data_IF_865526534240
#
_entry.id   IF_865526534240
#
_cell.length_a   1.000
_cell.length_b   1.000
_cell.length_c   1.000
_cell.angle_alpha   90.00
_cell.angle_beta   90.00
_cell.angle_gamma   90.00
#
_symmetry.space_group_name_H-M   'P 1'
#
loop_
_entity.id
_entity.type
_entity.pdbx_description
1 polymer ?
#
# COMPACT_ATOMS: atom_id res chain seq x y z
N UNK A 1 -17.13 18.00 1.22
CA UNK A 1 -17.23 16.72 2.48
C UNK A 1 -16.21 15.87 1.82
N UNK A 2 -15.04 15.78 1.88
CA UNK A 2 -14.14 14.59 1.77
C UNK A 2 -14.21 13.24 2.17
N UNK A 3 -15.04 12.18 1.39
CA UNK A 3 -15.36 11.14 1.35
C UNK A 3 -13.68 10.26 0.97
N UNK A 4 -13.55 9.37 2.36
CA UNK A 4 -11.86 8.97 2.01
C UNK A 4 -12.18 8.58 0.10
N UNK A 5 -10.86 8.83 -0.54
CA UNK A 5 -10.84 9.15 -1.84
C UNK A 5 -11.04 7.60 -2.31
N UNK A 6 -10.87 6.63 -2.03
CA UNK A 6 -11.14 4.96 -2.26
C UNK A 6 -12.77 5.08 -2.06
N UNK A 7 -13.62 5.53 -1.21
CA UNK A 7 -15.50 5.78 -1.27
C UNK A 7 -15.73 6.16 -2.38
N UNK A 8 -15.22 7.54 -2.40
CA UNK A 8 -15.71 8.37 -3.88
C UNK A 8 -15.01 7.55 -4.87
N UNK A 9 -14.46 7.20 -5.44
CA UNK A 9 -13.63 6.21 -6.31
C UNK A 9 -15.23 5.23 -6.94
N UNK A 10 -15.72 4.55 -5.88
CA UNK A 10 -16.86 3.56 -5.73
C UNK A 10 -17.93 4.43 -6.12
N UNK A 11 -17.95 5.78 -5.90
CA UNK A 11 -19.44 6.48 -5.34
C UNK A 11 -19.08 7.32 -7.21
N UNK A 12 -18.14 7.35 -7.22
CA UNK A 12 -17.95 8.10 -9.16
C UNK A 12 -18.32 6.82 -9.80
N UNK A 13 -17.71 5.65 -9.85
CA UNK A 13 -17.77 4.70 -10.73
C UNK A 13 -19.83 4.20 -10.89
N UNK A 14 -19.82 3.98 -10.06
CA UNK A 14 -21.55 4.28 -9.73
C UNK A 14 -22.15 5.33 -10.43
N UNK A 15 -21.57 6.48 -10.11
CA UNK A 15 -22.54 7.52 -11.38
C UNK A 15 -22.36 7.51 -12.24
N UNK A 16 -21.11 7.38 -12.92
CA UNK A 16 -20.89 7.26 -14.20
C UNK A 16 -21.49 6.26 -14.87
N UNK A 17 -21.65 4.29 -14.55
CA UNK A 17 -21.99 3.95 -14.79
C UNK A 17 -24.00 3.88 -15.07
N UNK A 18 -24.44 5.00 -13.91
CA UNK A 18 -25.74 5.49 -13.99
C UNK A 18 -25.65 6.68 -15.18
N UNK A 19 -25.16 7.52 -15.28
CA UNK A 19 -25.25 8.31 -16.43
C UNK A 19 -25.07 7.33 -17.78
N UNK A 20 -23.92 7.02 -18.27
CA UNK A 20 -24.20 5.98 -19.36
C UNK A 20 -24.68 5.37 -19.38
N UNK A 21 -26.10 4.98 -18.60
CA UNK A 21 -27.02 4.35 -19.02
C UNK A 21 -28.30 4.72 -19.54
N UNK A 22 -28.57 6.36 -18.71
CA UNK A 22 -28.97 7.44 -19.17
C UNK A 22 -28.76 7.65 -19.81
N UNK A 23 -27.88 7.93 -20.62
CA UNK A 23 -27.49 8.35 -21.99
C UNK A 23 -27.75 10.05 -22.51
N UNK A 24 -27.62 10.36 -20.72
CA UNK A 24 -27.71 11.86 -21.02
C UNK A 24 -26.99 12.38 -19.30
N UNK A 25 -26.64 13.37 -18.85
CA UNK A 25 -26.54 14.25 -17.85
C UNK A 25 -27.22 13.81 -16.85
N UNK A 26 -26.83 13.82 -15.32
CA UNK A 26 -27.68 13.58 -14.22
C UNK A 26 -28.08 14.89 -13.76
N UNK A 27 -29.03 14.83 -13.61
CA UNK A 27 -29.47 16.21 -12.40
C UNK A 27 -29.14 16.22 -11.22
N UNK A 28 -28.85 17.08 -10.64
CA UNK A 28 -28.28 17.30 -9.21
C UNK A 28 -28.96 16.50 -8.38
N UNK A 29 -30.23 16.35 -8.16
CA UNK A 29 -31.19 15.68 -7.38
C UNK A 29 -30.68 14.40 -7.52
N UNK A 30 -30.75 13.58 -8.85
CA UNK A 30 -29.92 12.40 -9.35
C UNK A 30 -28.74 12.16 -8.68
N UNK A 31 -27.29 13.10 -8.85
CA UNK A 31 -26.12 12.88 -8.90
C UNK A 31 -26.40 12.73 -7.13
N UNK A 32 -27.10 13.65 -6.26
CA UNK A 32 -26.98 13.37 -4.85
C UNK A 32 -27.94 12.55 -3.89
N UNK A 33 -28.66 11.51 -5.03
CA UNK A 33 -29.21 10.34 -4.58
C UNK A 33 -28.43 8.74 -5.08
N UNK A 34 -26.97 9.03 -5.71
CA UNK A 34 -25.87 7.87 -5.61
C UNK A 34 -25.33 8.13 -4.61
N UNK A 35 -25.04 6.85 -3.76
CA UNK A 35 -24.12 6.87 -2.80
C UNK A 35 -24.08 5.47 -2.71
N UNK A 36 -22.67 5.05 -1.98
CA UNK A 36 -22.48 3.48 -1.39
C UNK A 36 -22.77 3.16 -0.46
N UNK A 37 -23.55 2.86 0.05
CA UNK A 37 -23.86 2.21 1.79
C UNK A 37 -23.03 1.46 1.95
N UNK A 38 -22.90 0.85 3.01
CA UNK A 38 -21.97 -0.18 3.89
C UNK A 38 -23.48 -0.82 4.74
N UNK A 39 -24.33 -1.69 4.42
CA UNK A 39 -25.33 -1.75 5.37
C UNK A 39 -25.18 -3.18 5.79
N UNK A 40 -25.70 -3.76 7.15
CA UNK A 40 -25.65 -4.72 7.14
C UNK A 40 -26.48 -5.93 7.30
N UNK A 41 -27.41 -5.68 6.04
CA UNK A 41 -27.97 -6.82 6.45
C UNK A 41 -29.05 -6.73 4.81
N UNK A 42 -29.80 -7.58 4.64
CA UNK A 42 -30.09 -7.96 3.10
C UNK A 42 -31.41 -6.68 3.61
N UNK A 43 -31.90 -6.65 4.15
CA UNK A 43 -33.09 -6.08 4.45
C UNK A 43 -33.29 -4.67 4.27
N UNK A 44 -32.09 -4.51 4.91
CA UNK A 44 -32.15 -3.09 4.84
C UNK A 44 -30.97 -2.31 3.95
N UNK A 45 -30.37 -3.12 3.01
CA UNK A 45 -30.17 -3.19 1.63
C UNK A 45 -31.29 -3.09 0.84
N UNK A 46 -32.90 -3.82 0.79
CA UNK A 46 -33.63 -3.76 -0.04
C UNK A 46 -34.57 -2.49 0.29
N UNK A 47 -34.35 -1.96 1.48
CA UNK A 47 -35.13 -0.66 1.70
C UNK A 47 -34.16 0.56 1.15
N UNK A 48 -33.46 0.14 1.36
CA UNK A 48 -32.24 1.06 0.17
C UNK A 48 -32.26 1.24 -0.99
N UNK A 49 -32.94 0.43 -1.61
CA UNK A 49 -33.07 -0.09 -3.39
C UNK A 49 -34.53 0.75 -3.44
N UNK A 50 -35.50 0.50 -2.49
CA UNK A 50 -36.96 1.24 -2.98
C UNK A 50 -37.44 2.75 -2.75
N UNK A 51 -36.11 3.38 -2.00
CA UNK A 51 -36.33 5.03 -1.96
C UNK A 51 -36.60 5.22 -2.99
N UNK A 52 -37.78 6.14 -3.03
CA UNK A 52 -38.10 7.00 -4.56
C UNK A 52 -37.20 7.63 -5.26
N UNK A 53 -36.01 8.53 -4.83
CA UNK A 53 -34.93 8.92 -5.24
C UNK A 53 -33.87 8.36 -5.77
N UNK A 54 -34.17 6.82 -5.91
CA UNK A 54 -33.01 6.03 -6.33
C UNK A 54 -33.94 5.11 -7.63
N UNK A 55 -35.01 4.56 -6.30
CA UNK A 55 -35.16 3.32 -7.57
C UNK A 55 -35.73 3.80 -9.16
N UNK A 56 -35.77 4.52 -9.70
CA UNK A 56 -36.01 5.30 -11.14
C UNK A 56 -34.85 5.68 -11.63
N UNK A 57 -33.85 5.40 -11.00
CA UNK A 57 -32.78 5.69 -12.00
C UNK A 57 -32.03 4.67 -12.74
N UNK A 58 -31.14 4.54 -13.55
CA UNK A 58 -31.10 3.81 -15.04
C UNK A 58 -30.28 2.75 -14.15
N UNK A 59 -30.41 1.36 -13.83
CA UNK A 59 -29.62 -0.12 -13.11
C UNK A 59 -30.07 0.47 -11.95
N UNK A 60 -30.48 1.34 -11.28
CA UNK A 60 -30.17 1.16 -9.51
C UNK A 60 -32.05 0.87 -9.84
N UNK A 61 -32.44 0.19 -8.94
CA UNK A 61 -33.83 -0.62 -8.73
C UNK A 61 -33.52 -1.98 -8.19
N UNK A 62 -35.12 -2.56 -7.69
CA UNK A 62 -35.08 -4.07 -7.18
C UNK A 62 -34.55 -4.70 -8.19
N UNK A 63 -34.77 -4.98 -9.69
CA UNK A 63 -34.29 -6.18 -10.55
C UNK A 63 -32.74 -4.92 -11.13
N UNK A 64 -32.25 -4.01 -10.42
CA UNK A 64 -31.03 -3.37 -11.42
C UNK A 64 -30.32 -4.11 -11.71
N UNK A 65 -29.29 -3.88 -12.43
CA UNK A 65 -27.90 -4.51 -12.62
C UNK A 65 -26.94 -4.47 -12.10
N UNK A 66 -27.18 -3.04 -11.85
CA UNK A 66 -26.09 -2.09 -10.88
C UNK A 66 -26.12 -2.48 -9.32
N UNK A 67 -27.96 -2.59 -9.10
CA UNK A 67 -27.73 -2.90 -7.70
C UNK A 67 -27.48 -4.07 -7.63
N UNK A 68 -27.54 -5.51 -8.01
CA UNK A 68 -26.71 -6.75 -7.86
C UNK A 68 -25.76 -6.94 -8.01
N UNK A 69 -25.00 -5.82 -8.53
CA UNK A 69 -23.36 -5.38 -8.72
C UNK A 69 -23.08 -4.86 -6.91
N UNK A 70 -23.45 -3.98 -6.48
CA UNK A 70 -23.65 -3.46 -5.57
C UNK A 70 -24.16 -4.41 -4.07
N UNK A 71 -24.50 -4.94 -3.89
CA UNK A 71 -25.65 -5.86 -3.18
C UNK A 71 -24.37 -7.06 -3.13
N UNK A 72 -23.62 -7.49 -3.84
CA UNK A 72 -21.98 -7.98 -3.71
C UNK A 72 -21.14 -7.55 -3.32
N UNK A 73 -21.20 -6.37 -3.26
CA UNK A 73 -19.60 -5.45 -2.12
C UNK A 73 -20.57 -5.41 -0.78
N UNK A 74 -21.44 -5.33 -0.45
CA UNK A 74 -22.02 -5.00 0.44
C UNK A 74 -21.82 -5.76 2.22
N UNK A 75 -21.77 -5.46 3.31
CA UNK A 75 -20.67 -6.09 4.50
C UNK A 75 -21.79 -7.54 4.88
N UNK A 76 -23.18 -7.22 4.27
CA UNK A 76 -23.77 -9.05 4.86
C UNK A 76 -23.47 -10.26 3.67
N UNK A 77 -23.05 -9.40 2.81
CA UNK A 77 -22.81 -10.23 1.05
C UNK A 77 -21.25 -10.88 1.80
N UNK A 78 -20.26 -10.36 2.35
CA UNK A 78 -18.96 -10.62 2.91
C UNK A 78 -18.98 -12.01 3.87
N UNK A 79 -18.07 -12.73 3.31
CA UNK A 79 -17.80 -14.44 4.05
C UNK A 79 -16.45 -14.27 4.28
N UNK A 80 -15.45 -13.33 4.34
CA UNK A 80 -14.40 -13.28 5.42
C UNK A 80 -14.21 -13.28 6.79
N UNK A 81 -13.57 -13.89 7.45
CA UNK A 81 -12.90 -13.79 8.87
C UNK A 81 -12.81 -12.56 9.24
N UNK A 82 -12.25 -11.12 8.80
CA UNK A 82 -12.28 -9.85 8.81
C UNK A 82 -13.42 -9.18 8.39
N UNK A 83 -13.06 -8.17 9.28
CA UNK A 83 -14.40 -6.51 8.91
C UNK A 83 -14.41 -6.75 7.46
N UNK A 84 -15.84 -6.44 6.73
CA UNK A 84 -16.09 -6.10 5.28
C UNK A 84 -15.55 -4.92 4.65
N UNK A 85 -14.51 -4.74 3.67
CA UNK A 85 -13.70 -3.63 3.68
C UNK A 85 -14.94 -2.40 3.13
N UNK A 86 -16.27 -2.53 2.64
CA UNK A 86 -16.64 -2.18 2.45
C UNK A 86 -17.65 -0.78 3.70
N UNK A 87 -17.86 -1.63 4.90
CA UNK A 87 -17.67 -1.04 6.00
C UNK A 87 -16.61 -0.31 6.19
N UNK A 88 -15.76 -0.93 6.56
CA UNK A 88 -13.96 -0.23 6.88
C UNK A 88 -14.19 1.38 6.25
N UNK A 89 -14.33 1.62 5.05
CA UNK A 89 -14.37 2.75 4.14
C UNK A 89 -15.05 3.56 4.65
N UNK A 90 -16.62 3.43 4.79
CA UNK A 90 -17.40 3.89 4.96
C UNK A 90 -17.66 4.77 6.59
N UNK A 91 -16.97 3.80 7.66
CA UNK A 91 -16.62 4.35 8.88
C UNK A 91 -15.23 5.05 8.95
N UNK A 92 -14.32 5.33 7.63
CA UNK A 92 -13.14 5.98 7.77
C UNK A 92 -14.05 7.79 7.12
N UNK A 93 -14.32 7.22 6.35
CA UNK A 93 -15.25 8.21 5.82
C UNK A 93 -16.14 9.13 6.75
N UNK A 94 -17.28 8.65 7.03
CA UNK A 94 -17.70 9.23 7.91
C UNK A 94 -17.24 9.94 9.30
N UNK A 95 -15.88 9.37 10.05
CA UNK A 95 -15.63 9.31 10.94
C UNK A 95 -14.96 11.27 10.50
N UNK A 96 -14.13 11.29 9.17
CA UNK A 96 -13.49 11.72 8.86
C UNK A 96 -14.53 13.40 8.88
N UNK A 97 -15.42 12.63 8.14
CA UNK A 97 -16.51 13.71 7.70
C UNK A 97 -17.52 14.92 8.85
N UNK A 98 -17.25 13.96 10.10
CA UNK A 98 -17.30 14.22 11.13
C UNK A 98 -16.51 15.00 12.08
N UNK A 99 -15.64 15.39 11.56
CA UNK A 99 -14.13 15.59 12.02
C UNK A 99 -13.64 15.02 13.82
N UNK A 100 -13.73 14.14 13.80
CA UNK A 100 -13.63 13.40 14.87
C UNK A 100 -11.93 12.81 14.42
N UNK A 101 -10.89 13.30 15.45
CA UNK A 101 -9.57 12.67 14.82
C UNK A 101 -9.52 11.30 15.06
N UNK A 102 -9.43 10.68 13.89
CA UNK A 102 -8.55 9.41 13.82
C UNK A 102 -7.61 9.20 14.72
N UNK A 103 -7.91 8.44 15.96
CA UNK A 103 -6.35 8.41 17.01
C UNK A 103 -5.19 7.31 16.48
N UNK A 104 -4.55 8.22 16.23
CA UNK A 104 -3.16 7.70 15.78
C UNK A 104 -2.23 7.34 16.75
N UNK A 105 -2.33 6.19 16.55
CA UNK A 105 -0.85 5.91 17.27
C UNK A 105 0.40 5.37 17.25
N UNK A 106 1.60 5.61 17.65
CA UNK A 106 2.72 4.81 17.67
C UNK A 106 2.79 3.73 18.47
N UNK A 107 3.11 2.35 18.24
CA UNK A 107 3.55 1.09 18.92
C UNK A 107 4.88 0.91 18.76
N UNK A 108 5.45 -0.18 19.51
CA UNK A 108 6.15 -0.56 19.45
C UNK A 108 6.40 -1.80 18.54
N UNK A 109 6.86 -1.69 17.67
CA UNK A 109 6.74 -2.67 16.33
C UNK A 109 7.60 -3.92 16.46
N UNK A 110 9.02 -3.87 16.44
CA UNK A 110 10.30 -4.76 16.61
C UNK A 110 11.37 -3.73 17.04
N UNK A 111 12.07 -4.65 17.96
CA UNK A 111 13.33 -4.40 18.21
C UNK A 111 14.30 -5.65 18.11
N UNK A 112 15.38 -5.18 17.54
CA UNK A 112 16.19 -5.27 16.85
C UNK A 112 17.48 -5.08 17.82
N UNK A 113 18.54 -5.88 18.39
CA UNK A 113 19.52 -6.10 18.81
C UNK A 113 20.76 -6.17 17.69
N UNK A 114 22.03 -4.85 17.74
CA UNK A 114 23.16 -5.75 16.87
C UNK A 114 23.70 -7.13 17.13
N UNK A 115 23.77 -7.59 17.64
CA UNK A 115 24.34 -8.85 18.38
C UNK A 115 23.58 -9.40 20.12
N UNK A 116 23.63 -10.86 19.70
CA UNK A 116 23.17 -11.51 21.30
C UNK A 116 23.83 -11.12 22.23
N UNK A 117 23.26 -10.77 23.28
CA UNK A 117 23.95 -10.37 24.80
C UNK A 117 23.00 -11.19 25.52
N UNK A 118 23.61 -12.00 26.92
CA UNK A 118 23.24 -13.17 27.78
C UNK A 118 22.46 -11.97 28.64
N UNK A 119 21.00 -12.21 29.01
CA UNK A 119 20.49 -11.32 29.35
C UNK A 119 19.92 -10.55 29.04
N UNK A 120 20.08 -9.76 27.66
CA UNK A 120 19.43 -9.04 27.35
C UNK A 120 17.56 -9.77 26.99
N UNK A 121 16.79 -8.91 27.26
CA UNK A 121 15.58 -9.06 26.71
C UNK A 121 14.52 -8.09 26.17
N UNK A 122 14.37 -8.35 24.71
CA UNK A 122 13.67 -7.04 24.24
C UNK A 122 12.28 -7.30 24.58
N UNK A 123 11.53 -6.13 24.48
CA UNK A 123 10.28 -6.19 24.09
C UNK A 123 9.27 -6.55 22.99
N UNK A 124 8.41 -7.28 23.17
CA UNK A 124 7.80 -8.15 22.12
C UNK A 124 6.63 -6.83 21.91
N UNK A 125 6.13 -7.14 20.59
CA UNK A 125 5.02 -5.82 20.19
C UNK A 125 3.70 -6.46 20.95
N UNK A 126 3.27 -5.65 21.44
CA UNK A 126 1.89 -5.59 22.43
C UNK A 126 0.54 -5.40 21.32
N UNK A 127 0.42 -5.08 20.19
CA UNK A 127 -0.43 -4.85 19.66
C UNK A 127 -0.93 -3.66 19.65
N UNK A 128 -1.28 -3.12 21.19
CA UNK A 128 -1.48 -1.46 21.39
C UNK A 128 -0.36 -0.55 21.51
N UNK A 129 -1.28 0.57 21.34
CA UNK A 129 -0.41 1.65 21.44
C UNK A 129 0.57 2.04 22.46
N UNK A 130 2.02 2.17 22.21
CA UNK A 130 2.73 2.44 23.39
C UNK A 130 2.22 3.40 24.26
N UNK A 131 2.78 3.08 25.83
CA UNK A 131 2.35 4.39 27.04
C UNK A 131 3.80 4.46 28.11
N UNK A 132 3.44 5.38 28.32
CA UNK A 132 4.75 5.79 29.39
C UNK A 132 5.04 4.97 30.15
N UNK A 133 6.28 4.68 30.63
CA UNK A 133 6.89 3.34 31.16
C UNK A 133 7.07 2.08 30.34
N UNK A 134 6.34 1.97 29.55
CA UNK A 134 6.57 0.69 28.46
C UNK A 134 7.81 0.76 28.24
N UNK A 135 8.35 -1.18 28.61
CA UNK A 135 9.47 -1.69 28.75
C UNK A 135 9.80 -1.91 27.13
N UNK A 136 11.32 -1.18 26.56
CA UNK A 136 11.90 -1.33 24.80
C UNK A 136 12.64 -2.97 25.17
N UNK A 137 13.56 -2.45 25.94
CA UNK A 137 14.73 -3.03 26.12
C UNK A 137 15.17 -3.59 28.01
N UNK A 138 15.78 -4.72 28.32
CA UNK A 138 16.17 -4.77 29.67
C UNK A 138 17.55 -5.60 29.11
N UNK A 139 18.73 -4.53 29.43
CA UNK A 139 20.03 -4.83 29.44
C UNK A 139 21.07 -4.66 30.66
N UNK A 140 22.03 -5.93 30.87
CA UNK A 140 22.92 -5.92 31.91
C UNK A 140 24.08 -4.80 31.63
N UNK A 141 24.18 -3.79 32.92
CA UNK A 141 24.86 -2.75 33.00
C UNK A 141 26.18 -2.70 31.94
N UNK A 142 26.67 -3.56 31.18
CA UNK A 142 28.01 -3.54 31.10
C UNK A 142 28.51 -3.40 29.59
N UNK A 143 27.83 -4.76 28.84
CA UNK A 143 27.38 -4.47 27.39
C UNK A 143 26.79 -3.56 27.03
N UNK A 144 27.43 -2.13 25.91
CA UNK A 144 26.92 -1.09 25.08
C UNK A 144 26.32 -2.33 24.13
N UNK A 145 24.95 -2.69 23.55
CA UNK A 145 23.83 -3.14 22.92
C UNK A 145 23.43 -2.07 21.97
N UNK A 146 23.98 -1.67 20.60
CA UNK A 146 23.12 -1.09 19.38
C UNK A 146 21.36 -1.75 19.57
N UNK A 147 20.67 -1.04 20.00
CA UNK A 147 19.10 -1.43 19.08
C UNK A 147 18.69 -0.59 17.75
N UNK A 148 17.88 -1.47 17.08
CA UNK A 148 17.19 -0.77 15.79
C UNK A 148 15.96 -1.00 16.53
N UNK A 149 15.48 -0.14 16.33
CA UNK A 149 14.04 0.18 16.82
C UNK A 149 12.74 0.44 15.94
N UNK A 150 11.90 -0.35 15.82
CA UNK A 150 11.14 -0.23 14.33
C UNK A 150 9.59 0.09 14.74
N UNK A 151 9.17 1.44 15.17
CA UNK A 151 7.80 1.78 15.28
C UNK A 151 7.06 1.45 14.32
N UNK A 152 5.77 1.23 14.71
CA UNK A 152 4.61 1.04 13.70
C UNK A 152 3.40 1.54 14.04
N UNK A 153 2.80 2.50 12.70
CA UNK A 153 1.82 3.59 13.11
C UNK A 153 0.68 2.75 12.74
N UNK A 154 -0.23 2.90 14.06
CA UNK A 154 -1.57 1.80 14.28
C UNK A 154 -2.77 3.43 14.01
N UNK A 155 -4.15 2.61 13.54
CA UNK A 155 -4.85 3.75 13.72
C UNK A 155 -5.93 3.28 14.43
N UNK A 156 -6.79 3.37 15.24
CA UNK A 156 -8.04 3.00 15.87
C UNK A 156 -9.25 2.94 15.22
N UNK A 157 -9.99 1.81 14.73
CA UNK A 157 -10.81 1.86 14.03
C UNK A 157 -12.20 1.95 14.60
N UNK A 158 -12.65 3.12 13.95
CA UNK A 158 -14.12 3.82 14.38
C UNK A 158 -14.78 2.40 15.47
N UNK A 159 -15.45 3.03 16.17
CA UNK A 159 -16.24 2.10 17.62
C UNK A 159 -15.66 1.35 17.48
N UNK A 160 -14.86 1.22 17.44
CA UNK A 160 -14.02 -0.34 18.37
C UNK A 160 -12.92 -0.15 19.29
N UNK A 161 -12.07 -1.27 19.58
CA UNK A 161 -11.09 -0.56 20.42
C UNK A 161 -9.67 -1.70 19.53
N UNK A 162 -10.15 -1.78 18.59
CA UNK A 162 -8.94 -2.65 17.60
C UNK A 162 -8.04 -1.48 16.94
N UNK A 163 -6.59 -1.87 17.05
CA UNK A 163 -5.63 -0.63 16.16
C UNK A 163 -4.74 -1.51 15.13
N UNK A 164 -5.49 -1.60 14.33
CA UNK A 164 -4.88 -1.83 12.91
C UNK A 164 -3.51 -1.49 12.43
N UNK A 165 -2.70 -1.75 11.42
CA UNK A 165 -1.19 -1.00 11.33
C UNK A 165 -2.12 -0.61 10.18
N UNK A 166 -2.22 0.97 10.47
CA UNK A 166 -2.84 2.02 9.12
C UNK A 166 -1.79 1.64 7.64
N UNK A 167 -0.56 1.25 7.57
CA UNK A 167 -0.35 0.70 5.82
C UNK A 167 -0.94 -0.24 5.29
N UNK A 168 -1.52 -1.47 6.58
CA UNK A 168 -1.63 -2.80 6.10
C UNK A 168 -3.23 -2.84 5.54
N UNK A 169 -3.74 -1.50 6.55
CA UNK A 169 -5.28 -1.68 6.56
C UNK A 169 -5.35 -0.74 5.17
N UNK A 170 -4.64 -0.20 4.65
CA UNK A 170 -4.91 1.02 3.52
C UNK A 170 -4.31 0.31 2.39
N UNK A 171 -3.55 -0.37 2.81
CA UNK A 171 -3.33 -1.38 1.50
C UNK A 171 -4.02 -2.66 0.98
N UNK A 172 -4.57 -2.85 1.82
CA UNK A 172 -5.76 -4.43 1.94
C UNK A 172 -6.87 -3.74 1.53
N UNK A 173 -7.73 -2.25 1.73
CA UNK A 173 -9.02 -1.18 1.36
C UNK A 173 -8.05 -0.95 -0.47
N UNK A 174 -6.99 -0.56 -0.89
CA UNK A 174 -6.75 -0.48 -2.00
C UNK A 174 -7.31 -1.52 -2.89
N UNK A 175 -6.46 -2.67 -2.43
CA UNK A 175 -5.88 -4.03 -2.93
C UNK A 175 -8.15 -4.17 -3.15
N UNK A 176 -8.72 -4.36 -2.34
CA UNK A 176 -9.90 -5.00 -2.34
C UNK A 176 -10.93 -3.71 -3.76
N UNK A 177 -10.50 -2.21 -3.47
CA UNK A 177 -11.22 -1.20 -4.27
C UNK A 177 -10.42 -1.79 -5.72
N UNK A 178 -9.63 -2.25 -5.91
CA UNK A 178 -8.95 -2.27 -7.14
C UNK A 178 -9.26 -3.86 -7.98
N UNK A 179 -9.21 -4.73 -6.92
CA UNK A 179 -9.23 -6.40 -7.59
C UNK A 179 -10.75 -6.69 -7.09
N UNK A 180 -11.79 -6.20 -6.42
CA UNK A 180 -12.95 -6.50 -6.28
C UNK A 180 -13.92 -5.88 -6.56
N UNK A 181 -14.02 -4.60 -5.79
CA UNK A 181 -15.03 -3.74 -5.70
C UNK A 181 -15.36 -3.07 -7.34
N UNK A 182 -13.94 -2.09 -8.17
CA UNK A 182 -14.22 -1.71 -9.36
C UNK A 182 -14.63 -2.90 -10.48
N UNK A 183 -13.99 -4.23 -10.55
CA UNK A 183 -13.98 -5.20 -11.37
C UNK A 183 -15.65 -5.36 -11.18
N UNK A 184 -16.28 -5.63 -9.88
CA UNK A 184 -17.75 -5.83 -9.66
C UNK A 184 -18.64 -4.84 -10.08
N UNK A 185 -18.08 -3.86 -10.22
CA UNK A 185 -19.15 -2.32 -10.30
C UNK A 185 -18.61 -2.15 -11.90
N UNK A 186 -17.85 -2.49 -12.35
CA UNK A 186 -17.95 -2.44 -14.13
C UNK A 186 -17.95 -3.54 -15.11
N UNK A 187 -18.56 -4.69 -14.24
CA UNK A 187 -18.37 -5.97 -14.74
C UNK A 187 -17.87 -6.74 -15.29
N UNK A 188 -15.98 -6.08 -15.47
CA UNK A 188 -15.36 -6.86 -15.98
C UNK A 188 -14.69 -8.06 -16.01
N UNK A 189 -14.30 -8.52 -17.08
CA UNK A 189 -13.93 -9.86 -17.36
C UNK A 189 -12.97 -10.61 -16.65
N UNK A 190 -12.25 -11.81 -16.63
CA UNK A 190 -11.20 -12.34 -15.84
C UNK A 190 -10.10 -11.63 -16.79
N UNK A 191 -9.41 -11.20 -16.56
CA UNK A 191 -8.17 -10.73 -17.08
C UNK A 191 -7.76 -9.30 -17.51
N UNK A 192 -8.86 -8.75 -17.42
CA UNK A 192 -9.21 -6.95 -17.37
C UNK A 192 -8.95 -6.84 -16.06
N UNK A 193 -7.54 -5.75 -15.69
CA UNK A 193 -7.03 -5.55 -14.69
C UNK A 193 -6.57 -4.38 -14.63
N UNK A 194 -7.65 -3.26 -13.57
CA UNK A 194 -6.95 -1.67 -13.96
C UNK A 194 -5.79 -1.45 -13.38
N UNK A 195 -4.85 -0.51 -13.99
CA UNK A 195 -3.85 -0.16 -13.96
C UNK A 195 -3.52 0.41 -12.29
N UNK A 196 -2.63 0.40 -11.38
CA UNK A 196 -2.39 0.58 -9.85
C UNK A 196 -1.87 1.87 -10.24
N UNK A 197 -1.48 2.62 -10.79
CA UNK A 197 -1.00 4.19 -10.55
C UNK A 197 -0.78 4.55 -12.33
N UNK A 198 -1.57 6.20 -11.85
CA UNK A 198 -1.29 6.76 -13.34
C UNK A 198 -0.53 8.14 -12.69
N UNK A 199 0.32 8.44 -13.00
CA UNK A 199 1.32 9.59 -11.95
C UNK A 199 0.55 10.82 -12.91
N UNK A 200 0.21 11.49 -11.50
CA UNK A 200 -0.98 12.56 -12.08
C UNK A 200 -0.04 14.09 -11.62
N UNK A 201 1.06 13.60 -10.83
CA UNK A 201 2.04 15.09 -11.17
C UNK A 201 2.90 15.67 -12.69
N UNK A 202 2.62 14.39 -13.70
CA UNK A 202 2.64 14.80 -15.17
C UNK A 202 1.44 14.89 -15.83
N UNK A 203 1.52 16.22 -16.19
CA UNK A 203 0.51 16.97 -17.57
C UNK A 203 0.34 15.98 -18.36
N UNK A 204 -0.68 14.77 -18.79
CA UNK A 204 -0.94 13.92 -19.71
C UNK A 204 -2.29 14.90 -21.27
N UNK A 205 -1.48 14.77 -22.00
CA UNK A 205 -2.18 14.78 -23.21
C UNK A 205 -3.32 14.59 -23.33
N UNK A 206 -3.13 12.66 -23.44
CA UNK A 206 -4.47 11.98 -22.97
C UNK A 206 -4.13 10.96 -21.99
N UNK A 207 -5.09 11.50 -21.09
CA UNK A 207 -4.74 10.66 -19.67
C UNK A 207 -5.48 8.98 -19.64
N UNK A 208 -6.46 9.02 -20.76
CA UNK A 208 -6.33 6.72 -21.33
C UNK A 208 -5.61 6.40 -21.56
N UNK A 209 -4.73 6.72 -22.41
CA UNK A 209 -3.26 6.42 -23.03
C UNK A 209 -2.64 6.20 -21.80
N UNK A 210 -2.43 7.44 -21.18
CA UNK A 210 -1.81 7.60 -20.00
C UNK A 210 -1.71 6.36 -19.03
N UNK A 211 -3.03 6.04 -18.44
CA UNK A 211 -3.79 5.27 -17.49
C UNK A 211 -3.22 3.55 -18.40
N UNK A 212 -3.14 3.81 -19.57
CA UNK A 212 -3.10 2.23 -20.43
C UNK A 212 -1.77 1.81 -20.44
N UNK A 213 -0.32 2.93 -20.65
CA UNK A 213 0.73 3.15 -20.33
C UNK A 213 1.54 2.91 -19.09
N UNK A 214 0.60 3.70 -17.78
CA UNK A 214 1.32 3.56 -17.06
C UNK A 214 0.83 2.11 -16.32
N UNK A 215 1.23 0.99 -16.73
CA UNK A 215 0.53 -0.59 -16.85
C UNK A 215 1.73 -0.98 -15.50
N UNK A 216 1.93 0.26 -14.82
CA UNK A 216 2.28 -0.45 -13.40
C UNK A 216 1.90 -1.36 -12.36
N UNK A 217 1.85 -2.49 -11.82
CA UNK A 217 0.90 -3.19 -10.88
C UNK A 217 0.99 -2.79 -9.49
N UNK A 218 2.21 -2.33 -9.05
CA UNK A 218 2.64 -2.22 -7.22
C UNK A 218 1.66 -1.12 -7.40
N UNK A 219 1.56 -1.45 -6.20
CA UNK A 219 0.43 -0.36 -5.05
C UNK A 219 1.35 0.77 -5.01
N UNK A 220 0.74 1.86 -4.35
CA UNK A 220 1.73 2.66 -3.29
C UNK A 220 1.94 1.82 -2.10
N UNK A 221 1.74 0.77 -1.35
CA UNK A 221 1.98 0.05 -0.14
C UNK A 221 2.91 -0.89 -0.60
N UNK A 222 3.25 -1.50 -2.17
CA UNK A 222 3.99 -2.35 -2.40
C UNK A 222 5.63 -1.56 -2.75
N UNK A 223 5.21 0.04 -3.27
CA UNK A 223 6.57 0.55 -3.88
C UNK A 223 7.00 1.01 -1.82
N UNK A 224 5.87 1.47 -1.10
CA UNK A 224 7.12 1.87 0.05
C UNK A 224 7.54 0.92 0.77
N UNK A 225 6.94 -0.48 0.30
CA UNK A 225 6.98 -1.63 1.08
C UNK A 225 8.57 -1.65 0.55
N UNK A 226 9.19 -2.22 -0.65
CA UNK A 226 10.30 -1.91 -1.78
C UNK A 226 10.93 -0.72 -0.71
N UNK A 227 10.67 0.40 -0.82
CA UNK A 227 11.30 1.41 -0.54
C UNK A 227 12.30 1.38 1.08
N UNK A 228 11.35 0.75 1.58
CA UNK A 228 12.13 0.61 3.06
C UNK A 228 12.43 -0.82 2.94
N UNK A 229 12.65 -1.50 2.24
CA UNK A 229 13.36 -2.60 2.01
C UNK A 229 14.99 -2.14 1.18
N UNK A 230 14.89 -1.42 0.64
CA UNK A 230 15.94 -1.00 -0.11
C UNK A 230 16.54 -0.16 0.40
N UNK A 231 15.99 1.18 1.31
CA UNK A 231 16.86 1.93 1.86
C UNK A 231 17.29 1.30 3.08
N UNK A 232 16.78 0.57 4.21
CA UNK A 232 16.77 -0.20 5.35
C UNK A 232 17.85 -0.92 5.10
N UNK A 233 17.69 -1.94 4.40
CA UNK A 233 18.75 -3.25 4.21
C UNK A 233 19.36 -3.13 3.18
N UNK A 234 18.67 -3.50 1.77
CA UNK A 234 19.34 -3.47 0.65
C UNK A 234 20.77 -2.58 0.78
N UNK A 235 20.68 -1.45 0.40
CA UNK A 235 21.52 -0.82 -0.41
C UNK A 235 22.86 -0.20 0.90
N UNK A 236 22.48 -0.45 2.52
CA UNK A 236 23.49 -0.78 3.29
C UNK A 236 24.36 -1.82 2.89
N UNK A 237 23.89 -3.15 2.90
CA UNK A 237 24.02 -4.13 2.99
C UNK A 237 25.12 -4.20 1.35
N UNK A 238 24.48 -3.74 0.34
CA UNK A 238 25.30 -3.99 -0.85
C UNK A 238 26.59 -3.26 -0.80
N UNK A 239 26.14 -2.11 -0.22
CA UNK A 239 27.36 -1.34 -0.30
C UNK A 239 28.84 -1.86 0.22
N UNK A 240 28.19 -2.29 1.72
CA UNK A 240 29.26 -2.40 2.16
C UNK A 240 29.80 -4.12 2.26
N UNK A 241 29.23 -4.90 1.51
CA UNK A 241 29.53 -5.88 0.61
C UNK A 241 30.58 -5.70 -0.73
N UNK A 242 30.16 -4.80 -1.39
CA UNK A 242 31.23 -4.66 -2.49
C UNK A 242 32.18 -3.86 -2.08
N UNK A 243 32.36 -3.06 -0.92
CA UNK A 243 33.29 -2.25 -0.56
C UNK A 243 34.48 -3.33 0.07
N UNK A 244 33.94 -4.10 0.84
CA UNK A 244 34.98 -5.32 1.13
C UNK A 244 35.48 -5.34 0.14
N UNK A 245 35.83 -5.68 -1.11
CA UNK A 245 36.02 -6.45 -2.09
C UNK A 245 37.28 -5.50 -3.16
N UNK A 246 36.31 -3.43 -2.93
CA UNK A 246 36.98 -2.71 -3.47
C UNK A 246 38.43 -2.74 -3.50
N UNK A 247 39.84 -2.54 -4.14
CA UNK A 247 40.84 -2.65 -3.64
C UNK A 247 41.53 -0.95 -3.91
N UNK A 248 40.40 0.28 -4.10
CA UNK A 248 40.89 1.27 -4.42
C UNK A 248 39.64 2.11 -4.05
N UNK A 249 40.01 3.56 -3.60
CA UNK A 249 39.40 4.32 -3.13
C UNK A 249 38.48 4.86 -3.85
N UNK A 250 38.79 5.17 -5.12
CA UNK A 250 37.59 5.58 -6.13
C UNK A 250 36.83 4.54 -6.69
N UNK A 251 37.28 2.90 -6.85
CA UNK A 251 36.19 1.89 -6.77
C UNK A 251 34.96 1.91 -5.44
N UNK A 252 35.13 2.34 -4.02
CA UNK A 252 34.33 2.40 -3.13
C UNK A 252 33.52 3.84 -3.43
N UNK A 253 33.87 4.84 -3.78
CA UNK A 253 32.49 5.83 -4.25
C UNK A 253 32.36 5.53 -5.41
N UNK A 254 32.92 4.77 -6.49
CA UNK A 254 31.94 4.49 -7.98
C UNK A 254 30.84 3.24 -7.43
N UNK A 255 31.01 2.42 -6.58
CA UNK A 255 30.20 1.32 -5.97
C UNK A 255 29.30 2.28 -5.33
N UNK A 256 29.67 3.24 -4.06
CA UNK A 256 28.45 3.86 -3.46
C UNK A 256 27.79 4.65 -4.31
N UNK A 257 28.44 5.35 -5.03
CA UNK A 257 27.49 6.18 -6.20
C UNK A 257 26.40 5.19 -6.98
N UNK A 258 27.15 4.66 -8.03
CA UNK A 258 26.19 3.56 -8.32
C UNK A 258 25.04 2.48 -8.03
N UNK A 259 25.65 2.53 -6.56
CA UNK A 259 24.15 1.95 -5.73
C UNK A 259 23.13 2.90 -5.91
N UNK A 260 23.84 4.18 -5.15
CA UNK A 260 22.71 5.21 -4.83
C UNK A 260 21.86 5.42 -6.31
N UNK A 261 22.43 5.07 -7.42
CA UNK A 261 21.77 5.57 -8.59
C UNK A 261 20.49 4.68 -9.38
N UNK A 262 20.41 3.50 -8.87
CA UNK A 262 19.61 2.39 -9.02
C UNK A 262 18.44 2.80 -8.33
N UNK A 263 17.25 2.46 -9.08
CA UNK A 263 15.95 2.38 -8.37
C UNK A 263 15.54 0.95 -7.34
N UNK A 264 14.66 1.77 -6.70
CA UNK A 264 14.32 0.29 -5.26
C UNK A 264 14.38 -0.92 -5.87
N UNK A 265 13.41 -1.06 -6.84
CA UNK A 265 13.33 -2.18 -7.14
C UNK A 265 14.58 -3.05 -8.18
N UNK A 266 15.50 -1.74 -8.84
CA UNK A 266 16.80 -2.58 -9.42
C UNK A 266 17.41 -2.82 -7.88
N UNK A 267 17.61 -2.18 -7.33
CA UNK A 267 18.72 -2.44 -5.97
C UNK A 267 18.10 -3.79 -5.27
N UNK A 268 17.33 -3.93 -5.43
CA UNK A 268 16.73 -5.22 -4.97
C UNK A 268 17.20 -6.22 -5.38
N UNK A 269 16.51 -6.26 -7.10
CA UNK A 269 16.85 -7.58 -7.53
C UNK A 269 18.04 -7.53 -7.90
N UNK A 270 19.31 -6.78 -8.19
CA UNK A 270 20.14 -7.27 -7.93
C UNK A 270 21.27 -7.82 -7.11
N UNK A 271 20.81 -7.41 -5.51
CA UNK A 271 20.94 -7.80 -4.30
C UNK A 271 20.31 -9.20 -4.27
N UNK A 272 19.44 -9.30 -4.92
CA UNK A 272 18.83 -10.85 -5.01
C UNK A 272 19.80 -11.73 -5.63
N UNK A 273 20.14 -11.32 -6.49
CA UNK A 273 20.74 -12.28 -7.92
C UNK A 273 22.45 -12.42 -7.41
N UNK A 274 22.82 -11.31 -6.89
CA UNK A 274 24.21 -11.65 -5.91
C UNK A 274 24.63 -12.32 -4.70
N UNK A 275 23.27 -11.98 -3.81
CA UNK A 275 23.34 -13.12 -2.49
C UNK A 275 23.19 -14.56 -2.67
N UNK A 276 22.21 -14.56 -4.13
CA UNK A 276 22.00 -15.97 -4.53
C UNK A 276 23.01 -16.64 -5.36
N UNK A 277 24.69 -16.34 -5.05
CA UNK A 277 26.05 -16.48 -5.61
C UNK A 277 26.33 -17.26 -4.31
N UNK A 278 26.08 -16.59 -2.98
CA UNK A 278 26.70 -16.72 -2.13
C UNK A 278 27.30 -18.02 -1.32
N UNK A 279 26.96 -19.62 -2.01
CA UNK A 279 27.32 -21.04 -2.00
C UNK A 279 28.20 -20.88 -2.40
N UNK A 280 28.50 -20.32 -3.62
CA UNK A 280 29.79 -20.63 -4.25
C UNK A 280 30.34 -19.85 -4.08
N UNK A 281 31.68 -19.28 -3.03
CA UNK A 281 32.23 -18.81 -2.91
C UNK A 281 33.45 -17.93 -4.61
N UNK A 282 33.54 -18.94 -5.62
CA UNK A 282 34.03 -18.38 -6.83
C UNK A 282 33.49 -17.52 -7.26
N UNK A 283 32.11 -17.68 -7.53
CA UNK A 283 31.03 -17.49 -8.35
C UNK A 283 30.76 -15.99 -7.27
N UNK A 284 30.31 -15.81 -6.34
CA UNK A 284 30.45 -14.98 -5.47
C UNK A 284 31.26 -13.73 -5.64
N UNK A 285 32.79 -14.26 -5.83
CA UNK A 285 33.67 -13.29 -5.74
C UNK A 285 33.74 -12.13 -7.42
N UNK A 286 33.87 -13.89 -8.01
CA UNK A 286 33.23 -13.22 -9.54
C UNK A 286 32.32 -12.17 -10.46
N UNK A 287 31.33 -12.25 -9.64
CA UNK A 287 29.81 -11.78 -9.44
C UNK A 287 30.25 -10.15 -8.74
N UNK A 288 30.69 -10.03 -7.27
CA UNK A 288 31.44 -8.73 -6.87
C UNK A 288 32.04 -8.26 -7.97
N UNK A 289 33.13 -8.96 -8.58
CA UNK A 289 34.25 -8.11 -9.21
C UNK A 289 33.07 -7.74 -10.61
N UNK A 290 32.45 -8.21 -11.15
CA UNK A 290 31.87 -7.80 -12.16
C UNK A 290 30.79 -6.77 -11.94
N UNK A 291 30.19 -6.24 -10.58
CA UNK A 291 29.64 -5.12 -10.14
C UNK A 291 30.60 -3.71 -10.01
N UNK A 292 31.85 -4.24 -9.50
CA UNK A 292 32.38 -3.17 -9.23
C UNK A 292 32.99 -2.31 -10.56
N UNK A 293 33.18 -3.31 -11.28
CA UNK A 293 33.60 -3.06 -12.77
C UNK A 293 32.75 -2.54 -13.83
N UNK A 294 30.96 -2.66 -12.98
CA UNK A 294 30.03 -1.99 -13.64
C UNK A 294 30.09 -0.31 -13.19
N UNK A 295 29.86 -0.60 -12.05
CA UNK A 295 29.78 1.12 -11.08
C UNK A 295 31.30 1.66 -11.82
N UNK A 296 32.13 1.31 -12.20
CA UNK A 296 33.16 2.35 -12.24
C UNK A 296 32.72 2.62 -13.78
N UNK A 297 32.16 2.00 -14.67
CA UNK A 297 32.50 2.27 -15.87
C UNK A 297 30.72 3.09 -16.40
N UNK A 298 29.69 2.90 -15.47
CA UNK A 298 29.31 3.68 -14.83
C UNK A 298 29.83 5.15 -14.99
N UNK A 299 30.16 5.33 -13.82
CA UNK A 299 30.52 6.37 -13.25
C UNK A 299 31.35 7.28 -14.21
N UNK A 300 32.45 6.56 -14.74
CA UNK A 300 32.82 7.37 -16.36
C UNK A 300 32.00 7.72 -16.99
N UNK A 301 30.78 7.09 -17.72
CA UNK A 301 30.23 7.59 -18.24
C UNK A 301 29.31 9.29 -18.11
N UNK A 302 29.00 9.28 -16.83
CA UNK A 302 28.25 10.22 -15.85
C UNK A 302 29.61 11.26 -15.82
N UNK A 303 30.35 11.10 -15.89
CA UNK A 303 31.99 11.84 -16.34
C UNK A 303 32.04 12.25 -17.47
N UNK A 304 31.56 12.29 -18.69
CA UNK A 304 31.78 12.23 -19.95
C UNK A 304 30.57 13.44 -20.32
N UNK A 305 29.03 13.18 -19.81
CA UNK A 305 27.92 13.95 -19.91
C UNK A 305 28.52 15.56 -19.75
#
# INVERSE_FOLDING_TARGET
MTSSPLRGVLEHTVFAEVEHRANRGLTEAEERAIEVPALGTREQFETWVRDKRRRNLPGLGEDGELTERLRRLQPFAWDGDDAAPLRLLVDHSNVSKHRRPAMVAARLGRVVADFDVAGLALAEPTGQPSQEGDLIADAPLHPRVGLDVWPIISLRRPGTDSWPVLMTELAMLETWVRETALPTLLKLKPGQNLPAATDVQIGHVDSRAAGAAAAGHATAASRNTDRLVAEGVVRPSFKDELRRRCRTTSEVAATAAWVESLTDAEVIRRWDRFVATAPDATLYAQAAGQLIRAAVRWEAQQASE
#
